data_IF_304692284612
#
_entry.id   IF_304692284612
#
_cell.length_a   1.000
_cell.length_b   1.000
_cell.length_c   1.000
_cell.angle_alpha   90.00
_cell.angle_beta   90.00
_cell.angle_gamma   90.00
#
_symmetry.space_group_name_H-M   'P 1'
#
loop_
_entity.id
_entity.type
_entity.pdbx_description
1 polymer ?
#
# COMPACT_ATOMS: atom_id res chain seq x y z
N UNK A 1 4.85 -18.02 -13.04
CA UNK A 1 5.24 -17.47 -14.12
C UNK A 1 4.88 -15.59 -13.93
N UNK A 2 6.05 -14.86 -14.07
CA UNK A 2 5.88 -13.60 -14.37
C UNK A 2 6.28 -12.61 -15.43
N UNK A 3 5.97 -11.34 -15.50
CA UNK A 3 6.21 -10.56 -16.49
C UNK A 3 6.38 -9.37 -15.86
N UNK A 4 7.33 -8.00 -16.31
CA UNK A 4 6.98 -6.62 -16.08
C UNK A 4 6.84 -6.03 -17.36
N UNK A 5 6.22 -4.99 -17.79
CA UNK A 5 6.31 -3.94 -18.85
C UNK A 5 6.48 -2.83 -17.78
N UNK A 6 7.57 -2.12 -18.57
CA UNK A 6 7.88 -0.32 -18.52
C UNK A 6 7.63 0.32 -19.47
N UNK A 7 6.38 1.37 -18.86
CA UNK A 7 6.92 2.66 -19.99
C UNK A 7 7.40 3.87 -19.26
N UNK A 8 7.06 4.60 -20.35
CA UNK A 8 7.89 5.93 -19.67
C UNK A 8 7.36 6.95 -20.90
N UNK A 9 6.14 7.48 -20.80
CA UNK A 9 5.44 8.46 -21.86
C UNK A 9 6.25 9.90 -22.15
N UNK A 10 6.64 10.18 -21.02
CA UNK A 10 7.33 11.65 -21.39
C UNK A 10 8.52 11.49 -19.92
N UNK A 11 9.52 12.79 -20.04
CA UNK A 11 10.54 12.73 -18.92
C UNK A 11 9.65 12.99 -17.72
N UNK A 12 10.77 12.36 -16.44
CA UNK A 12 10.20 12.51 -15.17
C UNK A 12 8.29 11.00 -14.62
N UNK A 13 8.27 10.64 -15.79
CA UNK A 13 7.04 9.73 -15.65
C UNK A 13 7.64 8.01 -15.84
N UNK A 14 7.81 7.50 -15.21
CA UNK A 14 7.64 6.15 -15.43
C UNK A 14 6.74 5.50 -14.61
N UNK A 15 5.74 4.26 -15.14
CA UNK A 15 4.63 3.27 -15.29
C UNK A 15 5.26 1.93 -15.07
N UNK A 16 4.82 0.57 -14.21
CA UNK A 16 5.31 -0.37 -14.56
C UNK A 16 4.19 -1.61 -14.29
N UNK A 17 4.10 -2.06 -15.09
CA UNK A 17 2.70 -2.96 -14.92
C UNK A 17 3.49 -4.40 -14.91
N UNK A 18 3.19 -5.14 -13.78
CA UNK A 18 3.71 -6.25 -13.38
C UNK A 18 2.39 -7.17 -13.25
N UNK A 19 2.65 -8.79 -13.36
CA UNK A 19 2.26 -9.09 -13.58
C UNK A 19 2.71 -10.97 -12.98
N UNK A 20 2.45 -11.49 -12.05
CA UNK A 20 2.89 -12.84 -11.06
C UNK A 20 1.65 -13.78 -11.27
N UNK A 21 2.01 -14.89 -11.89
CA UNK A 21 0.35 -15.81 -11.42
C UNK A 21 1.35 -17.45 -10.92
N UNK A 22 1.04 -17.98 -10.22
CA UNK A 22 1.99 -18.67 -9.40
C UNK A 22 0.68 -20.46 -9.09
N UNK A 23 0.92 -21.15 -9.23
CA UNK A 23 0.53 -22.74 -9.09
C UNK A 23 1.27 -23.13 -7.91
N UNK A 24 0.51 -23.96 -6.77
CA UNK A 24 0.72 -24.88 -6.11
C UNK A 24 0.18 -25.54 -6.04
N UNK A 25 0.58 -26.82 -6.35
CA UNK A 25 -0.26 -28.27 -6.42
C UNK A 25 -0.69 -28.58 -4.83
N UNK A 26 -2.16 -28.88 -4.94
CA UNK A 26 -2.62 -29.25 -3.91
C UNK A 26 -3.52 -28.07 -3.68
N UNK A 27 -3.33 -26.59 -4.03
CA UNK A 27 -4.08 -25.49 -4.06
C UNK A 27 -3.84 -24.62 -2.59
N UNK A 28 -2.57 -24.90 -2.28
CA UNK A 28 -1.88 -24.50 -1.00
C UNK A 28 -1.71 -22.77 -1.42
N UNK A 29 -0.88 -22.14 -0.79
CA UNK A 29 -0.70 -20.55 -0.74
C UNK A 29 0.41 -20.36 -1.72
N UNK A 30 0.19 -19.54 -2.36
CA UNK A 30 0.95 -19.01 -3.50
C UNK A 30 0.18 -19.49 -4.73
N UNK A 31 -1.08 -20.05 -4.46
CA UNK A 31 -2.11 -20.18 -5.83
C UNK A 31 -2.75 -18.72 -6.37
N UNK A 32 -2.61 -18.20 -7.46
CA UNK A 32 -3.16 -17.08 -7.45
C UNK A 32 -2.45 -16.48 -8.76
N UNK A 33 -3.60 -15.19 -8.93
CA UNK A 33 -2.57 -14.33 -10.10
C UNK A 33 -2.82 -12.79 -9.46
N UNK A 34 -1.86 -12.30 -9.65
CA UNK A 34 -1.85 -10.80 -9.23
C UNK A 34 -1.53 -9.93 -10.32
N UNK A 35 -1.79 -8.87 -10.99
CA UNK A 35 -1.42 -7.63 -11.72
C UNK A 35 -1.93 -6.61 -10.67
N UNK A 36 -0.44 -5.75 -11.35
CA UNK A 36 -0.44 -4.46 -10.06
C UNK A 36 0.35 -3.53 -11.12
N UNK A 37 0.27 -2.24 -11.08
CA UNK A 37 0.43 -1.11 -11.18
C UNK A 37 1.64 -0.20 -10.08
N UNK A 38 2.85 0.42 -10.69
CA UNK A 38 3.44 1.03 -10.13
C UNK A 38 3.87 2.31 -10.71
N UNK A 39 3.74 3.44 -10.53
CA UNK A 39 3.93 4.49 -11.44
C UNK A 39 4.02 5.94 -10.33
N UNK A 40 5.11 6.82 -11.06
CA UNK A 40 5.35 7.81 -10.41
C UNK A 40 5.76 8.71 -11.58
N UNK A 41 5.60 9.92 -11.38
CA UNK A 41 5.56 10.83 -12.00
C UNK A 41 6.07 12.21 -11.83
N UNK A 42 6.95 13.14 -11.80
CA UNK A 42 7.53 14.11 -11.62
C UNK A 42 7.02 15.79 -12.06
N UNK A 43 5.71 15.55 -11.58
CA UNK A 43 4.71 16.48 -12.64
C UNK A 43 5.07 18.15 -13.01
N UNK A 44 5.90 18.34 -11.57
CA UNK A 44 6.89 19.97 -11.58
C UNK A 44 8.76 19.54 -10.67
N UNK A 45 9.39 20.44 -10.46
CA UNK A 45 10.54 20.71 -9.71
C UNK A 45 10.44 20.10 -8.59
N UNK A 46 8.89 20.51 -7.96
CA UNK A 46 8.45 20.47 -6.36
C UNK A 46 7.59 19.21 -6.30
N UNK A 47 7.09 18.96 -7.73
CA UNK A 47 5.99 18.29 -6.96
C UNK A 47 6.26 16.90 -7.42
N UNK A 48 5.70 15.73 -7.20
CA UNK A 48 5.90 14.02 -7.59
C UNK A 48 4.66 13.49 -7.21
N UNK A 49 4.07 12.90 -7.89
CA UNK A 49 2.87 12.33 -7.78
C UNK A 49 3.25 10.49 -7.80
N UNK A 50 3.00 9.51 -6.81
CA UNK A 50 3.07 8.62 -7.18
C UNK A 50 2.01 7.65 -6.89
N UNK A 51 1.32 6.20 -7.30
CA UNK A 51 0.51 5.41 -7.25
C UNK A 51 1.13 4.33 -7.42
N UNK A 52 0.72 3.22 -6.08
CA UNK A 52 0.83 1.96 -6.37
C UNK A 52 -0.63 1.10 -6.59
N UNK A 53 -0.99 0.13 -7.47
CA UNK A 53 -2.52 -0.68 -7.29
C UNK A 53 -2.20 -1.62 -7.56
N UNK A 54 -2.58 -3.09 -7.02
CA UNK A 54 -2.47 -4.26 -6.99
C UNK A 54 -3.99 -5.15 -6.80
N UNK A 55 -4.29 -6.16 -8.05
CA UNK A 55 -5.22 -7.24 -7.54
C UNK A 55 -4.75 -8.29 -7.61
N UNK A 56 -4.86 -9.13 -6.41
CA UNK A 56 -4.85 -10.69 -6.68
C UNK A 56 -6.05 -11.19 -6.26
N UNK A 57 -6.04 -12.47 -6.78
CA UNK A 57 -7.09 -13.42 -7.01
C UNK A 57 -6.04 -14.55 -6.34
N UNK A 58 -6.91 -15.16 -6.00
CA UNK A 58 -6.38 -16.57 -5.06
C UNK A 58 -6.71 -17.61 -6.50
N UNK A 59 -6.28 -18.89 -6.55
CA UNK A 59 -6.99 -20.07 -7.36
C UNK A 59 -8.10 -20.48 -6.60
N UNK A 60 -9.04 -21.42 -6.96
CA UNK A 60 -10.55 -21.88 -6.62
C UNK A 60 -10.91 -20.83 -5.63
N UNK A 61 -11.47 -19.67 -5.90
CA UNK A 61 -12.64 -19.03 -5.17
C UNK A 61 -12.19 -19.08 -4.00
N UNK A 62 -10.90 -18.80 -3.64
CA UNK A 62 -9.97 -18.98 -2.30
C UNK A 62 -9.63 -17.09 -1.81
N UNK A 63 -10.46 -16.17 -2.28
CA UNK A 63 -10.16 -14.85 -2.15
C UNK A 63 -9.41 -14.02 -2.88
N UNK A 64 -8.42 -13.39 -2.14
CA UNK A 64 -7.25 -12.53 -2.27
C UNK A 64 -7.52 -10.99 -1.88
N UNK A 65 -7.03 -9.97 -2.64
CA UNK A 65 -7.22 -8.79 -2.22
C UNK A 65 -7.39 -7.59 -3.62
N UNK A 66 -7.46 -6.45 -3.38
CA UNK A 66 -7.15 -5.64 -4.39
C UNK A 66 -6.49 -4.31 -3.55
N UNK A 67 -6.02 -3.74 -3.39
CA UNK A 67 -5.17 -2.25 -3.20
C UNK A 67 -4.72 -1.17 -3.49
N UNK A 68 -4.80 -0.19 -3.17
CA UNK A 68 -4.18 1.08 -4.04
C UNK A 68 -3.84 2.24 -2.72
N UNK A 69 -2.71 2.90 -3.10
CA UNK A 69 -1.77 3.84 -2.56
C UNK A 69 -1.75 4.87 -3.49
N UNK A 70 -1.72 6.29 -3.15
CA UNK A 70 -1.58 7.27 -3.52
C UNK A 70 -0.38 8.32 -2.97
N UNK A 71 0.70 9.01 -3.54
CA UNK A 71 1.82 9.32 -2.27
C UNK A 71 1.76 10.89 -3.47
N UNK A 72 1.19 11.74 -3.01
CA UNK A 72 1.65 12.89 -3.41
C UNK A 72 3.08 13.96 -2.63
N UNK A 73 3.65 14.14 -3.34
CA UNK A 73 5.19 15.22 -2.07
C UNK A 73 5.16 16.02 -2.86
N UNK A 74 5.28 17.38 -1.81
CA UNK A 74 6.06 18.51 -1.86
C UNK A 74 7.35 18.90 -1.35
N UNK A 75 8.33 19.42 -2.49
CA UNK A 75 9.62 19.57 -1.72
C UNK A 75 9.45 21.53 -1.40
N UNK A 76 9.51 22.04 -0.28
CA UNK A 76 9.44 23.17 -0.33
C UNK A 76 10.84 24.07 -0.68
N UNK A 77 11.89 23.46 -0.46
CA UNK A 77 13.04 23.51 -0.55
C UNK A 77 14.37 22.02 -0.53
N UNK A 78 15.22 22.49 -0.91
CA UNK A 78 16.25 21.23 -1.39
C UNK A 78 16.53 20.34 0.09
N UNK A 79 15.80 20.72 1.17
CA UNK A 79 16.18 20.59 2.43
C UNK A 79 14.96 19.82 2.93
N UNK A 80 13.55 20.75 2.39
CA UNK A 80 12.17 20.29 3.48
C UNK A 80 11.63 19.83 2.36
N UNK A 81 10.51 18.54 2.67
CA UNK A 81 9.49 17.82 1.67
C UNK A 81 8.61 17.12 2.74
N UNK A 82 7.61 17.37 2.14
CA UNK A 82 6.50 16.58 3.09
C UNK A 82 6.00 15.91 1.67
N UNK A 83 5.58 14.17 2.51
CA UNK A 83 4.46 13.63 1.43
C UNK A 83 3.42 13.42 2.35
N UNK A 84 2.61 12.83 1.73
CA UNK A 84 1.44 12.32 2.52
C UNK A 84 0.85 10.74 1.14
N UNK A 85 0.90 9.55 1.94
CA UNK A 85 0.44 8.74 1.40
C UNK A 85 -1.52 8.42 1.83
N UNK A 86 -2.04 8.30 0.97
CA UNK A 86 -3.39 7.74 1.25
C UNK A 86 -3.94 6.05 0.48
N UNK A 87 -4.06 5.15 1.47
CA UNK A 87 -4.45 4.21 1.37
C UNK A 87 -5.50 3.78 1.30
N UNK A 88 -6.04 2.06 0.42
CA UNK A 88 -7.24 1.52 0.68
C UNK A 88 -6.87 0.42 0.03
N UNK A 89 -7.24 -0.73 1.38
CA UNK A 89 -6.88 -2.35 1.02
C UNK A 89 -8.43 -3.31 1.41
N UNK A 90 -8.43 -3.91 0.15
CA UNK A 90 -9.92 -4.67 0.39
C UNK A 90 -9.25 -6.15 0.05
N UNK A 91 -9.97 -7.03 1.14
CA UNK A 91 -9.51 -8.15 1.17
C UNK A 91 -10.45 -8.98 0.35
N UNK A 92 -10.61 -10.18 -0.59
CA UNK A 92 -11.80 -10.64 -1.23
C UNK A 92 -12.17 -11.56 -0.10
N UNK A 93 -13.51 -11.64 0.03
CA UNK A 93 -13.90 -12.90 0.40
C UNK A 93 -13.65 -14.41 0.07
N UNK A 94 -13.69 -15.52 0.83
CA UNK A 94 -13.31 -16.36 0.65
C UNK A 94 -14.37 -17.28 0.78
N UNK A 95 -14.83 -18.60 -0.16
CA UNK A 95 -15.96 -19.20 -0.10
C UNK A 95 -17.16 -19.01 0.37
N UNK A 96 -18.38 -19.53 1.22
CA UNK A 96 -19.60 -19.25 1.76
C UNK A 96 -19.32 -19.79 3.30
N UNK A 97 -20.51 -18.77 3.95
CA UNK A 97 -20.23 -19.11 5.64
C UNK A 97 -20.89 -20.59 5.72
N UNK A 98 -21.48 -21.32 6.98
CA UNK A 98 -22.15 -22.03 7.38
C UNK A 98 -23.93 -22.14 6.46
N UNK A 99 -24.65 -20.96 6.16
CA UNK A 99 -25.81 -20.77 5.74
C UNK A 99 -25.44 -21.00 4.39
N UNK A 100 -24.09 -20.69 3.47
CA UNK A 100 -23.96 -21.03 2.01
C UNK A 100 -24.29 -19.36 1.28
N UNK A 101 -24.07 -18.44 1.91
CA UNK A 101 -23.94 -17.15 1.94
C UNK A 101 -22.55 -16.48 1.83
N UNK A 102 -21.93 -16.07 0.49
CA UNK A 102 -20.89 -15.82 0.20
C UNK A 102 -20.07 -14.59 1.22
N UNK A 103 -18.91 -15.10 1.70
CA UNK A 103 -18.30 -14.03 2.64
C UNK A 103 -17.90 -13.16 2.12
N UNK A 104 -18.13 -11.86 2.99
CA UNK A 104 -18.25 -10.51 2.33
C UNK A 104 -16.81 -10.35 2.07
N UNK A 105 -16.58 -8.95 0.74
CA UNK A 105 -15.06 -7.97 1.28
C UNK A 105 -15.04 -7.79 3.02
N UNK A 106 -13.77 -7.68 2.85
CA UNK A 106 -13.60 -5.91 4.41
C UNK A 106 -12.61 -4.91 3.89
N UNK A 107 -12.62 -4.62 4.73
CA UNK A 107 -11.94 -3.44 4.05
C UNK A 107 -11.10 -2.20 5.30
N UNK A 108 -9.86 -1.78 4.80
CA UNK A 108 -8.92 -1.06 5.60
C UNK A 108 -8.35 0.01 4.87
N UNK A 109 -8.82 1.21 5.11
CA UNK A 109 -7.94 2.49 4.97
C UNK A 109 -6.77 3.09 5.54
N UNK A 110 -5.80 4.00 5.27
CA UNK A 110 -4.86 4.19 6.26
C UNK A 110 -4.43 6.04 5.36
N UNK A 111 -4.00 6.31 6.55
CA UNK A 111 -3.84 7.74 5.99
C UNK A 111 -1.58 7.92 6.61
N UNK A 112 -1.10 8.23 5.96
CA UNK A 112 0.08 8.60 6.40
C UNK A 112 0.80 9.81 6.06
N UNK A 113 1.34 10.81 6.96
CA UNK A 113 2.10 11.89 6.60
C UNK A 113 3.38 11.82 6.73
N UNK A 114 4.46 12.16 6.40
CA UNK A 114 5.76 11.90 6.55
C UNK A 114 6.63 13.07 5.80
N UNK A 115 7.25 13.83 6.74
CA UNK A 115 8.29 14.72 6.45
C UNK A 115 10.12 14.28 6.43
N UNK A 116 10.40 14.93 5.31
CA UNK A 116 11.75 14.49 5.02
C UNK A 116 12.80 15.72 5.00
N UNK A 117 13.72 15.86 6.45
CA UNK A 117 14.28 16.65 6.94
C UNK A 117 15.89 16.90 6.38
N UNK A 118 16.47 17.36 5.49
CA UNK A 118 17.80 17.02 5.21
C UNK A 118 18.83 18.16 5.93
N UNK A 119 20.12 18.00 6.47
CA UNK A 119 21.11 18.81 7.27
C UNK A 119 22.49 18.20 6.77
N UNK A 120 22.76 18.18 5.53
CA UNK A 120 24.48 17.92 4.94
C UNK A 120 23.96 16.19 4.55
N UNK A 121 24.75 15.60 5.01
CA UNK A 121 24.21 13.94 4.47
C UNK A 121 23.49 13.47 5.62
N UNK A 122 22.98 13.94 6.73
CA UNK A 122 21.74 13.73 7.50
C UNK A 122 20.39 14.04 6.86
N UNK A 123 19.61 13.05 6.99
CA UNK A 123 17.61 13.16 6.57
C UNK A 123 17.59 12.39 7.92
N UNK A 124 16.47 13.24 8.51
CA UNK A 124 15.55 13.02 9.57
C UNK A 124 14.20 12.73 8.96
N UNK A 125 13.28 11.87 9.47
CA UNK A 125 12.09 11.33 9.04
C UNK A 125 11.17 11.40 9.77
N UNK A 126 10.39 12.62 10.13
CA UNK A 126 9.05 12.02 11.32
C UNK A 126 7.92 11.42 10.37
N UNK A 127 7.30 10.31 10.93
CA UNK A 127 6.12 10.22 10.39
C UNK A 127 4.94 9.73 11.14
N UNK A 128 3.46 9.88 10.93
CA UNK A 128 2.52 9.76 11.50
C UNK A 128 1.20 9.33 10.78
N UNK A 129 0.64 8.06 11.36
CA UNK A 129 -0.10 7.18 10.28
C UNK A 129 -1.43 7.05 11.35
N UNK A 130 -2.39 7.09 10.33
CA UNK A 130 -3.74 6.48 11.26
C UNK A 130 -4.36 5.39 9.87
N UNK A 131 -4.90 4.60 10.81
CA UNK A 131 -5.77 3.09 10.28
C UNK A 131 -7.14 3.24 10.57
N UNK A 132 -8.19 3.08 9.86
CA UNK A 132 -9.47 2.57 10.01
C UNK A 132 -10.05 1.53 9.38
N UNK A 133 -10.15 0.20 10.23
CA UNK A 133 -11.13 -1.05 9.69
C UNK A 133 -12.02 -1.30 10.51
N UNK A 134 -13.14 -1.16 9.49
CA UNK A 134 -14.64 -1.72 9.62
C UNK A 134 -15.08 -2.50 10.43
N UNK A 135 -14.46 -3.12 9.93
CA UNK A 135 -14.74 -5.19 9.73
C UNK A 135 -13.90 -5.51 10.76
N UNK A 136 -13.01 -5.08 11.26
CA UNK A 136 -12.54 -5.47 12.65
C UNK A 136 -11.31 -6.60 11.66
N UNK A 137 -10.95 -6.51 10.85
CA UNK A 137 -9.95 -7.46 9.82
C UNK A 137 -8.72 -7.66 10.44
N UNK A 138 -8.24 -6.50 10.89
CA UNK A 138 -6.50 -6.07 11.04
C UNK A 138 -6.41 -6.75 12.88
N UNK A 139 -7.53 -7.13 13.15
CA UNK A 139 -7.67 -6.74 15.37
C UNK A 139 -7.16 -5.77 15.67
N UNK A 140 -7.47 -5.05 15.23
CA UNK A 140 -6.62 -4.00 16.34
C UNK A 140 -7.25 -3.97 18.02
N UNK A 141 -5.80 -3.69 18.63
CA UNK A 141 -6.49 -4.30 19.90
C UNK A 141 -6.03 -2.92 21.02
N UNK A 142 -6.73 -1.89 21.93
CA UNK A 142 -6.47 -1.19 22.90
C UNK A 142 -5.18 -1.72 23.60
N UNK A 143 -4.81 -0.98 24.72
CA UNK A 143 -4.10 -1.30 25.92
C UNK A 143 -4.82 -2.39 26.85
N UNK A 144 -6.10 -2.35 27.12
CA UNK A 144 -6.95 -3.18 27.83
C UNK A 144 -6.73 -4.74 27.43
N UNK A 145 -6.74 -5.17 25.99
CA UNK A 145 -6.98 -6.29 24.80
C UNK A 145 -8.44 -5.84 24.19
N UNK A 146 -9.36 -4.63 24.35
CA UNK A 146 -10.50 -5.23 23.81
C UNK A 146 -10.08 -4.63 22.30
N UNK A 147 -10.66 -4.91 21.19
CA UNK A 147 -10.96 -4.93 19.87
C UNK A 147 -11.06 -3.31 19.66
N UNK A 148 -10.72 -2.63 18.39
CA UNK A 148 -10.69 -0.99 17.61
C UNK A 148 -10.92 -1.44 16.67
N UNK A 149 -11.37 -0.27 16.30
CA UNK A 149 -11.47 0.00 14.65
C UNK A 149 -10.21 0.68 13.77
N UNK A 150 -9.67 1.34 14.67
CA UNK A 150 -8.68 2.57 14.52
C UNK A 150 -7.67 2.61 15.09
N UNK A 151 -5.98 2.49 15.05
CA UNK A 151 -5.17 2.39 15.50
C UNK A 151 -4.34 3.89 14.61
N UNK A 152 -3.24 4.18 15.66
CA UNK A 152 -2.91 5.18 15.19
C UNK A 152 -1.28 4.56 15.78
N UNK A 153 0.13 5.55 14.57
CA UNK A 153 1.32 5.35 14.78
C UNK A 153 2.11 6.59 14.87
N UNK A 154 3.20 6.55 15.33
CA UNK A 154 4.39 7.72 15.33
C UNK A 154 5.78 7.27 15.16
N UNK A 155 6.48 7.22 14.14
CA UNK A 155 7.70 6.84 14.02
C UNK A 155 8.50 7.94 13.58
N UNK A 156 10.11 7.74 13.54
CA UNK A 156 10.92 8.36 13.59
C UNK A 156 12.28 7.90 12.84
N UNK A 157 12.50 8.13 12.07
CA UNK A 157 13.88 7.70 11.06
C UNK A 157 15.19 8.81 11.63
N UNK A 158 16.43 8.27 11.42
CA UNK A 158 17.76 9.39 10.59
C UNK A 158 18.26 8.68 9.87
N UNK A 159 18.50 8.80 8.84
CA UNK A 159 19.82 8.34 7.87
C UNK A 159 20.62 9.41 7.53
N UNK A 160 21.54 8.58 7.56
CA UNK A 160 23.13 9.35 6.99
C UNK A 160 23.43 8.99 5.73
N UNK A 161 24.27 9.60 5.20
CA UNK A 161 25.13 9.11 3.81
C UNK A 161 26.25 9.83 3.75
N UNK A 162 27.23 8.88 3.71
CA UNK A 162 28.46 9.76 3.73
C UNK A 162 29.39 9.82 1.99
#
# INVERSE_FOLDING_TARGET
VGAQLMIAPVEGWSAYINVLSGYHAGGGYGSGTIVDLTTAYQVTEKFKLGLNAADYSAADDNGGYTGAALYPQYAFSPAVSLGLRGEYFNYKGAGTDDDGIAIPNKAVTAITVSGNLKAGGLTFIPEVRFDSDEDFTQSFMKSSGALTKTAAQFSLAAVYAF
#
